data_IF_994081421088
#
_entry.id   IF_994081421088
#
_cell.length_a   1.000
_cell.length_b   1.000
_cell.length_c   1.000
_cell.angle_alpha   90.00
_cell.angle_beta   90.00
_cell.angle_gamma   90.00
#
_symmetry.space_group_name_H-M   'P 1'
#
loop_
_entity.id
_entity.type
_entity.pdbx_description
1 polymer ?
#
# COMPACT_ATOMS: atom_id res chain seq x y z
N UNK A 1 -11.56 -11.75 6.07
CA UNK A 1 -10.96 -12.74 5.08
C UNK A 1 -9.86 -12.20 4.69
N UNK A 2 -10.25 -11.37 3.51
CA UNK A 2 -8.36 -10.73 2.49
C UNK A 2 -7.82 -9.80 2.80
N UNK A 3 -8.28 -8.83 3.76
CA UNK A 3 -7.30 -7.78 4.54
C UNK A 3 -6.88 -8.63 5.30
N UNK A 4 -7.14 -9.46 6.35
CA UNK A 4 -6.81 -9.88 7.57
C UNK A 4 -5.34 -10.84 6.72
N UNK A 5 -5.94 -11.69 5.87
CA UNK A 5 -4.53 -12.37 5.43
C UNK A 5 -3.41 -11.72 4.81
N UNK A 6 -4.12 -10.46 4.28
CA UNK A 6 -3.13 -9.20 3.39
C UNK A 6 -1.74 -8.86 4.26
N UNK A 7 -2.71 -8.85 5.34
CA UNK A 7 -1.68 -8.40 6.65
C UNK A 7 -1.04 -9.25 7.86
N UNK A 8 -1.43 -10.60 7.24
CA UNK A 8 -0.63 -11.65 7.83
C UNK A 8 0.98 -11.94 6.90
N UNK A 9 0.51 -12.28 5.59
CA UNK A 9 1.51 -12.25 4.67
C UNK A 9 3.14 -11.27 5.05
N UNK A 10 2.90 -10.14 5.03
CA UNK A 10 4.47 -9.59 5.56
C UNK A 10 5.44 -10.25 6.74
N UNK A 11 4.52 -10.93 7.60
CA UNK A 11 4.92 -11.39 8.65
C UNK A 11 5.12 -12.78 8.74
N UNK A 12 4.73 -14.01 7.37
CA UNK A 12 4.68 -14.84 7.40
C UNK A 12 6.12 -15.66 6.39
N UNK A 13 5.08 -15.23 5.15
CA UNK A 13 5.05 -15.63 3.76
C UNK A 13 6.65 -14.98 3.19
N UNK A 14 6.43 -13.46 3.57
CA UNK A 14 7.78 -12.44 2.98
C UNK A 14 8.83 -12.72 3.77
N UNK A 15 9.15 -13.02 4.91
CA UNK A 15 10.14 -13.51 5.80
C UNK A 15 11.20 -14.21 5.62
N UNK A 16 10.26 -14.97 4.52
CA UNK A 16 11.22 -16.28 4.19
C UNK A 16 12.07 -15.81 2.61
N UNK A 17 11.15 -14.73 2.31
CA UNK A 17 11.55 -13.82 1.03
C UNK A 17 10.64 -13.66 0.37
N UNK A 18 11.04 -13.16 -1.21
CA UNK A 18 10.13 -13.13 -2.31
C UNK A 18 9.23 -14.22 -2.79
N UNK A 19 7.84 -13.78 -2.92
CA UNK A 19 7.08 -14.26 -3.70
C UNK A 19 6.53 -14.16 -5.02
N UNK A 20 5.72 -15.22 -5.33
CA UNK A 20 5.29 -14.82 -6.73
C UNK A 20 4.01 -14.66 -5.89
N UNK A 21 2.78 -13.42 -6.60
CA UNK A 21 1.86 -12.97 -6.01
C UNK A 21 1.31 -12.24 -7.38
N UNK A 22 0.23 -11.78 -7.57
CA UNK A 22 -0.40 -10.58 -8.72
C UNK A 22 -1.51 -9.59 -7.49
N UNK A 23 -1.24 -8.80 -6.87
CA UNK A 23 -1.33 -8.10 -6.28
C UNK A 23 -2.16 -7.09 -7.14
N UNK A 24 -3.27 -5.84 -6.19
CA UNK A 24 -3.12 -4.57 -6.87
C UNK A 24 -4.49 -4.90 -7.86
N UNK A 25 -5.91 -5.11 -7.85
CA UNK A 25 -7.02 -5.13 -7.68
C UNK A 25 -7.64 -3.82 -7.82
N UNK A 26 -8.49 -3.10 -8.57
CA UNK A 26 -8.80 -2.17 -8.29
C UNK A 26 -10.36 -1.81 -8.66
N UNK A 27 -11.39 -2.29 -9.93
CA UNK A 27 -11.97 -3.13 -9.83
C UNK A 27 -13.13 -3.89 -9.38
N UNK A 28 -14.54 -3.94 -9.37
CA UNK A 28 -15.07 -4.99 -8.87
C UNK A 28 -15.67 -6.52 -9.52
N UNK A 29 -14.87 -6.02 -10.75
CA UNK A 29 -15.00 -7.04 -11.65
C UNK A 29 -13.73 -7.56 -12.86
N UNK A 30 -13.22 -8.39 -11.58
CA UNK A 30 -11.73 -8.88 -12.08
C UNK A 30 -11.92 -10.15 -13.99
N UNK A 31 -12.92 -10.65 -13.40
CA UNK A 31 -13.17 -11.71 -14.92
C UNK A 31 -14.48 -11.52 -15.03
N UNK A 32 -15.19 -12.18 -16.15
CA UNK A 32 -16.12 -11.91 -16.62
C UNK A 32 -16.82 -13.04 -16.04
N UNK A 33 -18.01 -13.31 -15.97
CA UNK A 33 -18.98 -14.40 -15.32
C UNK A 33 -18.78 -14.58 -13.69
N UNK A 34 -17.30 -13.87 -12.79
CA UNK A 34 -17.01 -13.90 -11.74
C UNK A 34 -17.35 -12.60 -10.98
N UNK A 35 -18.19 -12.30 -9.90
CA UNK A 35 -18.35 -11.21 -9.88
C UNK A 35 -17.91 -11.63 -8.16
N UNK A 36 -16.59 -11.24 -8.15
CA UNK A 36 -15.59 -10.90 -6.65
C UNK A 36 -15.65 -9.63 -6.14
N UNK A 37 -16.55 -9.14 -5.50
CA UNK A 37 -16.68 -7.99 -4.82
C UNK A 37 -15.26 -7.98 -3.54
N UNK A 38 -14.53 -6.69 -4.44
CA UNK A 38 -13.76 -6.38 -3.60
C UNK A 38 -13.87 -5.50 -1.97
N UNK A 39 -13.05 -6.22 -1.12
CA UNK A 39 -13.01 -5.74 0.21
C UNK A 39 -13.06 -4.48 0.99
N UNK A 40 -11.47 -4.59 0.27
CA UNK A 40 -10.51 -3.70 1.01
C UNK A 40 -10.56 -2.50 -0.40
N UNK A 41 -9.84 -1.09 0.49
CA UNK A 41 -10.21 -0.13 -0.16
C UNK A 41 -9.34 -0.18 -1.21
N UNK A 42 -9.34 1.12 -1.91
CA UNK A 42 -8.08 1.04 -3.34
C UNK A 42 -6.89 1.49 -3.08
N UNK A 43 -6.85 2.23 -1.74
CA UNK A 43 -5.48 2.24 -1.43
C UNK A 43 -4.69 1.52 -0.60
N UNK A 44 -5.65 0.45 -0.03
CA UNK A 44 -4.94 -1.04 0.45
C UNK A 44 -4.79 -1.28 -0.66
N UNK A 45 -5.45 -1.78 -1.81
CA UNK A 45 -4.87 -2.28 -2.73
C UNK A 45 -3.23 -1.62 -3.91
N UNK A 46 -3.29 -0.20 -3.83
CA UNK A 46 -2.07 0.56 -4.37
C UNK A 46 -1.15 -0.09 -3.12
N UNK A 47 -1.16 -0.05 -1.91
CA UNK A 47 -0.52 0.01 -0.93
C UNK A 47 0.46 -1.65 -1.22
N UNK A 48 -0.62 -2.86 -1.71
CA UNK A 48 0.31 -4.24 -1.74
C UNK A 48 1.12 -3.98 -2.79
N UNK A 49 1.43 -3.15 -3.28
CA UNK A 49 2.57 -2.81 -4.51
C UNK A 49 3.73 -2.73 -3.79
N UNK A 50 3.71 -2.35 -2.52
CA UNK A 50 4.92 -2.19 -1.84
C UNK A 50 5.41 -3.09 0.06
N UNK A 51 3.99 -3.18 0.38
CA UNK A 51 3.72 -4.27 1.29
C UNK A 51 4.54 -5.55 1.07
N UNK A 52 3.63 -6.01 0.01
CA UNK A 52 4.52 -7.83 -0.49
C UNK A 52 5.02 -7.40 -1.46
N UNK A 53 6.79 -8.65 -1.01
CA UNK A 53 7.78 -8.62 -1.42
C UNK A 53 7.39 -9.29 -2.56
N UNK A 54 7.85 -9.08 -4.05
CA UNK A 54 7.62 -9.51 -4.84
C UNK A 54 8.88 -9.60 -5.82
N UNK A 55 9.56 -9.96 -6.51
CA UNK A 55 10.94 -9.95 -7.78
C UNK A 55 10.06 -9.49 -8.82
N UNK A 56 8.91 -10.58 -8.96
CA UNK A 56 8.04 -9.58 -10.46
C UNK A 56 6.71 -9.38 -10.23
N UNK A 57 6.52 -8.33 -10.23
CA UNK A 57 5.26 -7.82 -10.00
C UNK A 57 4.15 -7.55 -11.02
N UNK A 58 3.57 -8.79 -11.09
CA UNK A 58 2.23 -8.51 -11.97
C UNK A 58 0.89 -8.35 -11.45
N UNK A 59 0.44 -6.83 -11.86
CA UNK A 59 -0.68 -6.34 -11.48
C UNK A 59 -2.18 -6.94 -11.88
N UNK A 60 -3.20 -7.28 -11.25
CA UNK A 60 -4.23 -8.56 -11.40
C UNK A 60 -5.33 -8.06 -12.46
N UNK A 61 -5.27 -6.37 -12.24
CA UNK A 61 -6.65 -6.05 -13.05
C UNK A 61 -6.64 -5.97 -14.70
N UNK A 62 -7.53 -5.06 -15.30
CA UNK A 62 -7.80 -4.77 -16.44
C UNK A 62 -7.14 -3.66 -16.71
N UNK A 63 -6.71 -3.67 -17.90
CA UNK A 63 -6.21 -2.16 -18.72
C UNK A 63 -7.08 -1.35 -18.17
N UNK A 64 -8.14 -1.01 -18.83
CA UNK A 64 -8.98 -0.02 -18.48
C UNK A 64 -8.72 0.56 -17.01
N UNK A 65 -8.55 -0.61 -15.86
CA UNK A 65 -9.12 0.01 -14.89
C UNK A 65 -8.00 1.03 -14.40
N UNK A 66 -6.60 0.41 -14.78
CA UNK A 66 -5.45 0.67 -14.54
C UNK A 66 -5.55 2.67 -15.03
N UNK A 67 -6.06 2.48 -16.61
CA UNK A 67 -5.89 3.64 -17.21
C UNK A 67 -7.08 4.72 -16.30
N UNK A 68 -8.30 4.36 -15.82
CA UNK A 68 -8.89 5.09 -15.18
C UNK A 68 -8.81 5.62 -13.86
N UNK A 69 -7.50 5.48 -13.43
CA UNK A 69 -7.01 5.91 -12.24
C UNK A 69 -6.85 7.22 -11.67
N UNK A 70 -6.90 8.03 -10.94
CA UNK A 70 -6.13 9.30 -10.76
C UNK A 70 -4.98 9.39 -11.16
N UNK A 71 -4.48 10.01 -11.46
CA UNK A 71 -2.91 10.64 -11.84
C UNK A 71 -1.99 10.58 -11.07
N UNK A 72 -2.15 10.71 -9.40
CA UNK A 72 -0.93 10.23 -8.66
C UNK A 72 -0.88 8.51 -8.11
N UNK A 73 -2.22 7.93 -8.11
CA UNK A 73 -1.48 6.81 -8.21
C UNK A 73 -1.68 5.77 -9.67
N UNK A 74 -1.60 6.79 -10.51
CA UNK A 74 -1.28 5.50 -11.97
C UNK A 74 0.55 5.69 -12.06
N UNK A 75 0.79 7.46 -11.95
CA UNK A 75 2.12 7.49 -11.54
C UNK A 75 3.00 6.59 -10.07
N UNK A 76 2.21 6.35 -9.20
CA UNK A 76 3.15 5.19 -8.47
C UNK A 76 3.10 4.30 -8.89
N UNK A 77 2.01 3.58 -9.05
CA UNK A 77 2.23 2.30 -9.79
C UNK A 77 3.11 2.28 -11.28
N UNK A 78 3.74 3.06 -11.87
CA UNK A 78 4.54 3.56 -12.97
C UNK A 78 6.20 3.57 -12.40
N UNK A 79 6.21 4.15 -11.04
CA UNK A 79 7.76 4.38 -10.42
C UNK A 79 7.84 3.41 -9.22
N UNK A 80 6.75 2.61 -8.82
CA UNK A 80 6.85 1.35 -7.81
C UNK A 80 8.40 0.20 -8.65
N UNK A 81 9.08 0.26 -7.42
CA UNK A 81 9.72 -0.97 -7.86
C UNK A 81 9.71 -2.23 -7.55
N UNK A 82 9.84 -3.10 -8.27
CA UNK A 82 10.11 -4.52 -7.97
C UNK A 82 11.26 -5.30 -7.39
N UNK A 83 12.36 -4.23 -7.11
CA UNK A 83 14.00 -5.12 -6.46
C UNK A 83 14.28 -3.60 -5.40
N UNK A 84 14.47 -4.11 -4.21
CA UNK A 84 14.50 -3.50 -3.28
C UNK A 84 15.77 -3.48 -2.21
N UNK A 85 16.81 -2.57 -2.09
CA UNK A 85 17.81 -2.23 -1.60
C UNK A 85 17.73 -2.42 0.27
N UNK A 86 16.57 -1.53 0.32
CA UNK A 86 16.39 -1.88 1.55
C UNK A 86 14.89 -2.15 1.86
N UNK A 87 14.50 -2.94 3.29
CA UNK A 87 12.91 -2.95 3.36
C UNK A 87 13.04 -2.66 5.28
N UNK A 88 11.96 -2.00 5.69
CA UNK A 88 12.38 -1.62 6.73
C UNK A 88 10.44 -1.87 7.59
N UNK A 89 10.27 -2.83 8.43
CA UNK A 89 8.88 -3.13 9.44
C UNK A 89 8.85 -1.75 10.25
N UNK A 90 8.18 -0.35 9.66
CA UNK A 90 7.85 0.57 10.85
C UNK A 90 6.87 0.22 12.16
N UNK A 91 5.63 -0.34 11.67
CA UNK A 91 4.71 -0.61 12.86
C UNK A 91 4.02 -1.89 11.84
N UNK A 92 3.92 -2.38 13.24
CA UNK A 92 2.23 -3.58 12.82
C UNK A 92 2.40 -4.84 13.54
N UNK A 93 1.41 -5.54 13.16
CA UNK A 93 1.55 -7.20 14.27
C UNK A 93 0.22 -8.09 12.96
N UNK A 94 0.64 -8.88 12.77
CA UNK A 94 0.18 -9.80 11.92
C UNK A 94 -1.10 -10.24 12.01
N UNK A 95 -2.14 -10.26 11.24
CA UNK A 95 -3.41 -10.36 10.91
C UNK A 95 -4.23 -8.62 10.94
N UNK A 96 -3.50 -7.68 11.80
CA UNK A 96 -4.15 -6.63 12.34
C UNK A 96 -3.55 -5.53 11.42
N UNK A 97 -2.31 -5.09 11.29
CA UNK A 97 -1.85 -4.34 10.21
C UNK A 97 -0.23 -4.18 10.00
N UNK A 98 -0.05 -3.76 8.95
CA UNK A 98 1.74 -3.80 8.14
C UNK A 98 2.01 -2.28 7.86
N UNK A 99 2.98 -1.61 8.09
CA UNK A 99 3.37 -0.44 7.61
C UNK A 99 4.85 -1.23 7.17
N UNK A 100 5.03 -0.67 6.06
CA UNK A 100 6.61 -1.22 5.58
C UNK A 100 6.82 0.02 4.87
N UNK A 101 8.06 0.65 4.85
CA UNK A 101 8.91 1.44 3.88
C UNK A 101 10.22 0.56 3.38
N UNK A 102 10.25 0.68 2.02
CA UNK A 102 11.32 0.03 1.10
C UNK A 102 12.00 1.19 0.30
N UNK A 103 13.33 0.34 0.19
CA UNK A 103 13.83 1.90 -0.49
C UNK A 103 14.72 0.89 -1.74
N UNK A 104 14.59 1.67 -2.90
CA UNK A 104 15.70 1.50 -4.29
C UNK A 104 16.13 2.76 -5.02
N UNK A 105 17.39 2.51 -5.19
CA UNK A 105 18.22 4.11 -5.18
C UNK A 105 17.99 4.90 -3.88
N UNK A 106 17.59 5.68 -4.37
CA UNK A 106 17.17 6.81 -3.41
C UNK A 106 16.17 7.70 -3.21
N UNK A 107 15.46 6.37 -3.19
CA UNK A 107 13.63 6.59 -3.52
C UNK A 107 13.38 6.09 -2.20
N UNK A 108 12.16 6.26 -1.62
CA UNK A 108 11.72 5.10 -0.67
C UNK A 108 10.12 4.95 -1.03
N UNK A 109 9.90 4.09 -1.00
CA UNK A 109 8.38 3.63 -1.28
C UNK A 109 7.75 3.75 0.62
N UNK A 110 6.60 3.91 0.65
CA UNK A 110 6.02 3.57 2.09
C UNK A 110 3.88 2.82 1.93
N UNK A 111 4.13 1.48 1.97
CA UNK A 111 2.99 1.17 1.87
C UNK A 111 2.15 0.90 3.52
N UNK A 112 1.13 1.17 3.72
CA UNK A 112 0.19 0.53 5.28
C UNK A 112 -0.92 0.03 4.49
N UNK A 113 -1.48 -0.95 5.62
CA UNK A 113 -2.72 -1.91 5.09
C UNK A 113 -3.49 -1.95 6.57
N UNK A 114 -4.67 -2.22 6.77
CA UNK A 114 -5.37 -2.96 7.98
C UNK A 114 -6.11 -3.60 7.37
N UNK A 115 -5.89 -4.67 8.27
CA UNK A 115 -6.58 -6.49 8.09
C UNK A 115 -7.92 -6.27 8.67
N UNK A 116 -7.95 -4.76 9.56
CA UNK A 116 -9.81 -5.25 10.08
C UNK A 116 -10.67 -4.32 9.40
N UNK A 117 -11.89 -4.90 9.57
CA UNK A 117 -12.97 -4.21 9.46
C UNK A 117 -13.46 -2.96 9.93
N UNK A 118 -13.27 -2.57 10.53
CA UNK A 118 -13.34 -1.39 10.93
C UNK A 118 -12.12 0.19 10.73
N UNK A 119 -12.66 1.24 10.79
CA UNK A 119 -12.09 2.63 11.19
C UNK A 119 -10.85 2.88 11.72
N UNK A 120 -9.96 2.98 11.94
CA UNK A 120 -8.81 3.09 13.13
C UNK A 120 -7.81 4.25 12.28
N UNK A 121 -6.80 4.44 13.65
CA UNK A 121 -5.87 5.35 13.27
C UNK A 121 -4.82 4.74 13.90
N UNK A 122 -3.73 4.97 12.72
CA UNK A 122 -2.03 4.09 12.78
C UNK A 122 -0.96 5.44 13.13
N UNK A 123 -0.35 4.95 13.76
CA UNK A 123 1.09 5.90 14.28
C UNK A 123 1.80 5.12 14.01
N UNK A 124 3.21 6.04 13.37
CA UNK A 124 4.24 4.94 12.77
C UNK A 124 5.32 5.89 12.83
N UNK A 125 6.68 5.85 12.82
CA UNK A 125 7.75 6.43 12.40
C UNK A 125 8.78 6.41 11.17
N UNK A 126 8.89 7.27 10.08
CA UNK A 126 9.80 6.74 8.81
C UNK A 126 11.21 6.80 9.36
N UNK A 127 11.82 5.98 8.67
CA UNK A 127 13.33 5.99 8.41
C UNK A 127 13.71 7.21 8.31
N UNK A 128 14.68 7.83 9.17
CA UNK A 128 15.51 8.92 9.40
C UNK A 128 15.92 9.53 7.93
N UNK A 129 16.15 8.92 7.30
CA UNK A 129 16.70 9.02 5.42
C UNK A 129 15.30 9.46 4.86
N UNK A 130 14.13 9.70 5.59
CA UNK A 130 13.21 10.41 4.99
C UNK A 130 12.49 11.74 5.94
N UNK A 131 13.50 11.92 6.91
CA UNK A 131 13.38 13.27 8.15
C UNK A 131 13.24 14.50 7.45
N UNK A 132 12.72 15.14 7.24
CA UNK A 132 12.60 16.76 6.58
C UNK A 132 12.47 17.12 5.10
N UNK A 133 11.67 15.74 4.75
CA UNK A 133 11.82 15.54 3.35
C UNK A 133 10.21 15.73 3.27
N UNK A 134 9.76 16.45 1.98
CA UNK A 134 7.91 16.42 1.78
C UNK A 134 7.39 15.81 0.64
N UNK A 135 6.23 14.89 1.30
CA UNK A 135 5.63 14.25 0.11
C UNK A 135 4.53 14.08 0.21
N UNK A 136 3.71 13.32 -0.57
CA UNK A 136 2.03 13.46 -0.92
C UNK A 136 1.56 11.54 -0.24
N UNK A 137 1.00 11.37 0.58
CA UNK A 137 0.32 10.18 0.96
C UNK A 137 -0.91 10.22 -0.16
N UNK A 138 -0.83 8.71 -0.51
CA UNK A 138 -2.18 8.38 -1.30
C UNK A 138 -3.21 7.81 -0.26
N UNK A 139 -4.13 8.08 0.39
CA UNK A 139 -4.87 7.20 1.43
C UNK A 139 -6.37 7.07 0.88
N UNK A 140 -7.31 6.21 1.95
CA UNK A 140 -8.32 6.28 1.95
C UNK A 140 -9.03 7.32 1.95
N UNK A 141 -10.28 7.57 0.59
CA UNK A 141 -10.87 8.48 0.55
C UNK A 141 -12.42 8.89 1.22
N UNK A 142 -13.24 9.00 0.72
CA UNK A 142 -14.46 8.84 1.25
C UNK A 142 -15.23 7.35 1.69
N UNK A 143 -15.03 6.78 0.50
CA UNK A 143 -15.23 5.27 0.30
C UNK A 143 -14.46 4.53 -0.23
N UNK A 144 -14.65 2.81 -0.16
CA UNK A 144 -13.41 2.04 -0.57
C UNK A 144 -13.34 2.10 -1.80
N UNK A 145 -13.91 2.70 -2.84
CA UNK A 145 -13.39 3.22 -4.30
C UNK A 145 -12.76 4.22 -4.55
N UNK A 146 -12.29 4.77 -3.53
CA UNK A 146 -12.01 6.70 -3.99
C UNK A 146 -10.77 6.44 -3.13
N UNK A 147 -9.48 7.37 -3.14
CA UNK A 147 -8.40 7.58 -2.98
C UNK A 147 -8.28 9.38 -2.39
N UNK A 148 -8.05 10.15 -1.65
CA UNK A 148 -7.54 11.20 -0.88
C UNK A 148 -5.75 11.29 -1.02
N UNK A 149 -5.73 12.74 -0.68
CA UNK A 149 -4.29 12.95 -0.88
C UNK A 149 -3.89 13.50 0.19
N UNK A 150 -3.12 13.13 1.36
CA UNK A 150 -2.34 13.54 2.62
C UNK A 150 -0.87 14.33 2.14
N UNK A 151 -0.49 15.70 1.99
CA UNK A 151 0.75 16.34 1.78
C UNK A 151 1.12 16.23 3.25
N UNK A 152 2.40 15.65 3.15
CA UNK A 152 2.94 15.88 4.93
C UNK A 152 4.71 16.71 3.92
N UNK A 153 4.67 17.89 4.79
CA UNK A 153 5.55 18.94 5.05
C UNK A 153 6.71 18.77 6.24
N UNK A 154 7.60 18.64 5.52
CA UNK A 154 9.00 19.33 6.96
C UNK A 154 8.87 18.48 7.91
N UNK A 155 8.57 16.95 7.65
CA UNK A 155 8.48 15.87 8.94
C UNK A 155 9.64 15.57 9.93
N UNK A 156 9.37 15.12 11.26
CA UNK A 156 10.28 14.97 12.06
C UNK A 156 9.90 13.20 11.49
N UNK A 157 9.33 12.93 11.25
CA UNK A 157 9.34 11.48 11.19
C UNK A 157 7.84 10.72 11.73
N UNK A 158 7.12 11.64 12.36
CA UNK A 158 6.31 10.75 12.99
C UNK A 158 5.18 10.84 12.16
N UNK A 159 4.41 9.85 11.39
CA UNK A 159 3.63 9.84 10.88
C UNK A 159 2.17 9.30 11.64
N UNK A 160 0.91 10.12 11.45
CA UNK A 160 -0.39 9.82 12.00
C UNK A 160 -1.47 9.96 11.10
N UNK A 161 -2.14 8.46 10.46
CA UNK A 161 -2.79 8.25 9.89
C UNK A 161 -3.95 7.66 10.06
N UNK A 162 -5.18 7.98 8.99
CA UNK A 162 -6.55 7.35 9.39
C UNK A 162 -7.12 6.94 8.41
N UNK A 163 -7.34 5.53 8.69
CA UNK A 163 -7.62 4.14 7.79
C UNK A 163 -9.69 3.55 7.67
N UNK A 164 -10.00 4.01 6.58
CA UNK A 164 -11.16 2.86 6.61
C UNK A 164 -11.01 1.69 7.13
N UNK A 165 -12.27 1.13 7.22
CA UNK A 165 -12.46 -0.48 7.15
C UNK A 165 -11.36 -1.32 6.25
N UNK A 166 -10.34 -1.99 6.49
CA UNK A 166 -9.91 -2.53 5.47
C UNK A 166 -9.10 -1.94 4.61
N UNK A 167 -8.44 -0.74 5.14
CA UNK A 167 -8.11 0.25 4.44
C UNK A 167 -6.45 0.64 3.78
N UNK A 168 -6.12 1.12 3.83
CA UNK A 168 -4.46 1.63 3.25
C UNK A 168 -4.28 3.07 3.12
N UNK A 169 -2.91 2.94 2.63
CA UNK A 169 -2.06 3.85 2.48
C UNK A 169 -0.92 3.65 1.70
N UNK A 170 -0.72 4.50 0.35
CA UNK A 170 0.60 4.43 -0.23
C UNK A 170 1.40 5.59 -0.22
N UNK A 171 3.01 6.03 -0.83
CA UNK A 171 3.82 6.91 -0.58
C UNK A 171 4.90 6.89 -1.61
N UNK A 172 5.40 8.27 -2.45
CA UNK A 172 6.90 8.02 -2.49
C UNK A 172 7.58 9.12 -2.07
N UNK A 173 8.50 9.40 -1.68
CA UNK A 173 9.72 10.11 -0.92
C UNK A 173 10.61 9.96 -1.30
N UNK A 174 11.17 11.52 -2.05
CA UNK A 174 12.47 11.91 -2.89
C UNK A 174 13.18 12.38 -1.88
#
# INVERSE_FOLDING_TARGET
KAAEHNATVPFTRNVVGSMDYTPVTFSNKIRQGVEAIRQTTVAHQLALAVVFESGFQCFADRAEAYLSLPEQPKQFLKEVSAAWDESCLLAGYPSDYAVIARRSGDVWFIGGISGKAEKREIEFTLPTACKGKSFTMITDGKDKDCFDYMPIKDTDGKIKIKLLPNGGFAGIIR
#
